data_IF_692919920917
#
_entry.id   IF_692919920917
#
_cell.length_a   1.000
_cell.length_b   1.000
_cell.length_c   1.000
_cell.angle_alpha   90.00
_cell.angle_beta   90.00
_cell.angle_gamma   90.00
#
_symmetry.space_group_name_H-M   'P 1'
#
loop_
_entity.id
_entity.type
_entity.pdbx_description
1 polymer ?
#
# COMPACT_ATOMS: atom_id res chain seq x y z
N UNK A 1 17.68 -1.43 -38.93
CA UNK A 1 16.42 -0.87 -40.44
C UNK A 1 18.08 0.00 -40.76
N UNK A 2 18.90 -0.80 -41.91
CA UNK A 2 20.01 0.49 -42.17
C UNK A 2 19.46 0.61 -43.38
N UNK A 3 19.77 2.30 -43.46
CA UNK A 3 20.01 2.84 -44.79
C UNK A 3 21.41 2.67 -45.71
N UNK A 4 21.24 2.34 -46.76
CA UNK A 4 22.42 2.58 -47.52
C UNK A 4 23.27 3.77 -47.31
N UNK A 5 24.85 3.76 -47.52
CA UNK A 5 25.70 4.27 -48.36
C UNK A 5 25.85 4.37 -49.71
N UNK A 6 25.42 5.30 -50.46
CA UNK A 6 25.58 5.27 -52.06
C UNK A 6 26.57 6.33 -52.34
N UNK A 7 27.98 5.41 -52.60
CA UNK A 7 28.92 6.56 -53.35
C UNK A 7 29.17 7.02 -54.72
N UNK A 8 29.04 7.72 -55.09
CA UNK A 8 29.12 8.43 -56.13
C UNK A 8 30.39 8.70 -56.70
N UNK A 9 30.55 8.35 -57.42
CA UNK A 9 31.93 8.27 -58.21
C UNK A 9 32.41 9.51 -59.02
N UNK A 10 34.03 9.94 -58.78
CA UNK A 10 34.67 10.19 -59.58
C UNK A 10 34.66 10.26 -61.00
N UNK A 11 34.27 11.24 -61.82
CA UNK A 11 34.33 11.10 -63.33
C UNK A 11 35.05 12.42 -63.75
N UNK A 12 36.54 12.60 -63.71
CA UNK A 12 37.56 13.27 -64.80
C UNK A 12 37.21 12.88 -66.28
N UNK A 13 36.88 13.91 -67.23
CA UNK A 13 37.22 13.66 -68.25
C UNK A 13 37.71 14.98 -69.12
N UNK A 14 38.97 15.31 -69.49
CA UNK A 14 39.74 16.10 -69.83
C UNK A 14 38.91 16.47 -71.24
N UNK A 15 38.80 17.25 -71.94
CA UNK A 15 38.99 17.89 -73.42
C UNK A 15 39.26 19.12 -73.75
N UNK A 16 40.47 18.91 -74.16
CA UNK A 16 40.73 20.37 -74.70
C UNK A 16 40.15 20.99 -75.74
N UNK A 17 40.16 22.20 -75.50
CA UNK A 17 39.68 23.25 -76.90
C UNK A 17 40.70 23.95 -76.87
N UNK A 18 41.24 24.66 -77.93
CA UNK A 18 41.81 25.66 -77.94
C UNK A 18 40.90 26.89 -78.33
N UNK A 19 41.75 28.05 -77.43
CA UNK A 19 41.67 29.56 -78.23
C UNK A 19 40.90 30.24 -78.80
N UNK A 20 40.05 31.26 -78.59
CA UNK A 20 39.78 33.01 -78.30
C UNK A 20 39.90 33.98 -78.32
N UNK A 21 40.85 34.58 -77.88
CA UNK A 21 40.75 35.48 -77.40
C UNK A 21 39.99 36.69 -77.69
N UNK A 22 38.74 37.12 -77.08
CA UNK A 22 38.56 38.46 -77.04
C UNK A 22 37.40 38.62 -76.40
N UNK A 23 37.20 39.79 -75.76
CA UNK A 23 36.35 40.21 -74.78
C UNK A 23 36.67 39.82 -73.48
N UNK A 24 37.75 40.09 -72.92
CA UNK A 24 37.82 40.36 -71.37
C UNK A 24 37.34 41.75 -70.60
N UNK A 25 36.02 41.46 -70.62
CA UNK A 25 35.77 42.29 -69.35
C UNK A 25 34.03 41.41 -69.01
N UNK A 26 33.66 40.64 -69.58
CA UNK A 26 32.21 39.82 -69.20
C UNK A 26 32.37 38.74 -68.01
N UNK A 27 33.39 38.29 -68.22
CA UNK A 27 33.70 36.50 -67.51
C UNK A 27 34.09 37.21 -66.13
N UNK A 28 34.35 38.21 -65.39
CA UNK A 28 34.84 38.57 -64.30
C UNK A 28 33.13 39.14 -63.16
N UNK A 29 32.57 39.58 -64.05
CA UNK A 29 31.16 39.55 -63.62
C UNK A 29 30.00 38.38 -63.56
N UNK A 30 30.63 37.42 -64.02
CA UNK A 30 29.62 36.27 -63.99
C UNK A 30 30.36 35.20 -62.92
N UNK A 31 31.08 35.05 -62.28
CA UNK A 31 32.23 34.30 -61.53
C UNK A 31 31.65 34.92 -60.54
N UNK A 32 31.87 36.46 -60.37
CA UNK A 32 30.91 36.93 -58.60
C UNK A 32 29.46 36.89 -58.28
N UNK A 33 29.19 36.54 -59.36
CA UNK A 33 27.44 36.24 -59.10
C UNK A 33 27.45 34.56 -58.90
N UNK A 34 28.12 34.22 -59.28
CA UNK A 34 28.67 32.70 -59.38
C UNK A 34 28.12 32.25 -57.87
N UNK A 35 29.52 32.91 -57.19
CA UNK A 35 30.21 32.99 -55.80
C UNK A 35 29.27 33.50 -55.04
N UNK A 36 28.27 34.69 -55.21
CA UNK A 36 27.60 35.17 -54.37
C UNK A 36 26.22 33.90 -54.29
N UNK A 37 25.79 32.89 -55.23
CA UNK A 37 24.94 32.16 -55.20
C UNK A 37 25.23 30.52 -53.95
N UNK A 38 26.75 30.58 -54.33
CA UNK A 38 26.94 29.44 -53.74
C UNK A 38 27.37 30.17 -52.40
N UNK A 39 27.61 31.27 -51.88
CA UNK A 39 27.60 31.50 -50.38
C UNK A 39 26.33 32.10 -49.58
N UNK A 40 25.50 32.22 -50.53
CA UNK A 40 24.45 31.77 -50.17
C UNK A 40 23.72 30.64 -50.11
N UNK A 41 24.12 29.99 -50.62
CA UNK A 41 23.46 28.56 -50.13
C UNK A 41 24.18 27.39 -49.03
N UNK A 42 25.82 28.26 -48.96
CA UNK A 42 26.44 27.73 -47.78
C UNK A 42 25.88 28.12 -46.46
N UNK A 43 25.21 29.46 -46.48
CA UNK A 43 24.87 30.29 -45.56
C UNK A 43 23.41 29.38 -44.81
N UNK A 44 22.71 29.23 -45.81
CA UNK A 44 21.24 28.37 -45.77
C UNK A 44 21.73 26.89 -45.30
N UNK A 45 22.64 26.44 -45.51
CA UNK A 45 23.05 25.41 -45.04
C UNK A 45 23.56 25.21 -43.69
N UNK A 46 24.06 25.39 -43.46
CA UNK A 46 24.87 26.24 -41.90
C UNK A 46 24.01 26.77 -40.94
N UNK A 47 22.69 27.38 -41.30
CA UNK A 47 21.44 27.82 -40.66
C UNK A 47 20.80 26.56 -40.43
N UNK A 48 20.65 25.90 -41.25
CA UNK A 48 19.96 24.69 -40.99
C UNK A 48 20.63 23.89 -40.22
N UNK A 49 21.81 23.73 -40.05
CA UNK A 49 22.42 22.83 -39.08
C UNK A 49 22.94 23.31 -38.41
N UNK A 50 22.83 24.76 -38.15
CA UNK A 50 22.47 25.53 -36.14
C UNK A 50 21.51 24.93 -35.83
N UNK A 51 20.42 25.39 -36.71
CA UNK A 51 19.00 24.67 -35.95
C UNK A 51 18.84 23.90 -35.75
N UNK A 52 19.45 22.44 -36.79
CA UNK A 52 19.28 21.29 -36.23
C UNK A 52 19.81 20.93 -34.95
N UNK A 53 21.18 21.33 -34.67
CA UNK A 53 22.17 20.99 -33.22
C UNK A 53 21.29 21.44 -32.28
N UNK A 54 20.67 22.99 -32.43
CA UNK A 54 19.87 23.59 -31.81
C UNK A 54 18.52 22.58 -30.81
N UNK A 55 18.30 22.00 -32.21
CA UNK A 55 17.00 20.78 -32.01
C UNK A 55 17.72 19.57 -30.91
N UNK A 56 18.50 19.29 -31.55
CA UNK A 56 19.27 17.92 -30.95
C UNK A 56 19.15 18.02 -29.37
N UNK A 57 19.93 19.07 -29.25
CA UNK A 57 20.18 19.65 -27.53
C UNK A 57 19.22 20.03 -26.82
N UNK A 58 17.83 20.46 -27.40
CA UNK A 58 16.73 20.53 -26.62
C UNK A 58 15.98 19.18 -26.67
N UNK A 59 16.30 18.43 -27.41
CA UNK A 59 15.38 16.88 -27.26
C UNK A 59 16.47 16.37 -26.04
N UNK A 60 17.73 16.45 -26.46
CA UNK A 60 18.68 15.95 -25.50
C UNK A 60 18.53 15.84 -24.21
N UNK A 61 17.81 17.24 -23.77
CA UNK A 61 18.04 17.74 -22.39
C UNK A 61 16.26 17.43 -21.81
N UNK A 62 15.89 17.76 -23.04
CA UNK A 62 14.14 17.41 -22.59
C UNK A 62 14.00 15.58 -22.10
N UNK A 63 14.85 14.76 -22.73
CA UNK A 63 14.69 13.64 -22.39
C UNK A 63 14.93 13.19 -21.48
N UNK A 64 16.36 13.56 -20.70
CA UNK A 64 17.05 13.91 -19.76
C UNK A 64 16.18 13.91 -18.12
N UNK A 65 15.22 15.25 -18.68
CA UNK A 65 14.04 15.65 -17.02
C UNK A 65 12.94 15.09 -17.67
N UNK A 66 12.62 14.47 -18.50
CA UNK A 66 11.76 13.29 -18.77
C UNK A 66 12.22 11.75 -17.71
N UNK A 67 13.04 11.68 -17.86
CA UNK A 67 13.53 10.53 -17.35
C UNK A 67 13.42 10.48 -16.27
N UNK A 68 14.18 11.67 -15.74
CA UNK A 68 14.48 11.92 -14.37
C UNK A 68 12.71 12.09 -13.38
N UNK A 69 12.18 12.30 -14.19
CA UNK A 69 10.38 12.71 -13.83
C UNK A 69 9.32 11.40 -13.70
N UNK A 70 10.23 10.47 -14.61
CA UNK A 70 9.71 9.04 -14.95
C UNK A 70 10.04 8.27 -13.43
N UNK A 71 11.62 8.65 -13.41
CA UNK A 71 12.48 7.81 -11.77
C UNK A 71 12.14 8.55 -10.56
N UNK A 72 11.30 9.17 -11.05
CA UNK A 72 10.68 10.04 -9.41
C UNK A 72 9.44 10.00 -8.81
N UNK A 73 8.65 9.39 -10.32
CA UNK A 73 7.01 9.00 -10.37
C UNK A 73 6.90 7.56 -9.52
N UNK A 74 8.30 6.78 -10.03
CA UNK A 74 7.91 5.40 -9.62
C UNK A 74 8.74 5.41 -7.85
N UNK A 75 9.31 6.07 -8.08
CA UNK A 75 9.74 6.27 -6.19
C UNK A 75 8.95 6.69 -5.35
N UNK A 76 7.45 7.58 -6.13
CA UNK A 76 7.06 8.28 -5.78
C UNK A 76 5.61 7.46 -4.91
N UNK A 77 5.56 6.46 -6.05
CA UNK A 77 4.81 5.34 -6.19
C UNK A 77 4.84 4.23 -5.07
N UNK A 78 6.11 4.02 -5.36
CA UNK A 78 6.81 2.93 -4.16
C UNK A 78 6.60 3.23 -2.89
N UNK A 79 6.68 5.11 -2.47
CA UNK A 79 6.39 5.33 -1.08
C UNK A 79 4.81 5.39 -0.56
N UNK A 80 4.42 5.50 -1.58
CA UNK A 80 2.54 5.34 -1.59
C UNK A 80 2.35 4.30 -1.17
N UNK A 81 2.64 3.45 -1.54
CA UNK A 81 2.39 2.01 -1.34
C UNK A 81 2.80 0.98 -0.28
N UNK A 82 4.26 1.68 0.34
CA UNK A 82 4.55 1.24 1.77
C UNK A 82 3.54 1.80 2.62
N UNK A 83 3.46 3.33 2.18
CA UNK A 83 2.83 4.15 3.54
C UNK A 83 1.31 3.44 3.35
N UNK A 84 0.65 2.92 2.18
CA UNK A 84 -0.70 2.84 2.50
C UNK A 84 -0.50 1.14 3.68
N UNK A 85 0.15 0.36 3.15
CA UNK A 85 0.67 -1.17 3.76
C UNK A 85 1.21 -0.77 5.18
N UNK A 86 1.56 0.38 6.03
CA UNK A 86 1.85 0.66 6.66
C UNK A 86 0.77 1.13 7.68
N UNK A 87 -0.23 2.16 7.29
CA UNK A 87 -1.62 2.36 7.01
C UNK A 87 -2.41 1.09 8.01
N UNK A 88 -3.02 0.08 7.17
CA UNK A 88 -3.38 -0.56 6.95
C UNK A 88 -2.36 -1.85 8.34
N UNK A 89 -1.31 -1.80 8.24
CA UNK A 89 -0.50 -2.76 9.60
C UNK A 89 -0.69 -2.01 11.09
N UNK A 90 -1.02 -0.75 10.86
CA UNK A 90 -1.23 0.15 12.19
C UNK A 90 -2.63 0.12 12.58
N UNK A 91 -3.21 0.27 11.64
CA UNK A 91 -5.11 -0.12 11.99
C UNK A 91 -5.03 -1.51 12.50
N UNK A 92 -4.85 -2.62 11.69
CA UNK A 92 -4.71 -4.29 12.46
C UNK A 92 -4.23 -4.00 14.12
N UNK A 93 -3.13 -3.28 13.92
CA UNK A 93 -2.64 -3.29 15.56
C UNK A 93 -3.19 -2.54 16.88
N UNK A 94 -3.90 -1.28 16.39
CA UNK A 94 -4.95 -1.00 17.05
C UNK A 94 -5.91 -1.64 16.99
N UNK A 95 -6.48 -1.81 16.61
CA UNK A 95 -7.98 -2.81 16.49
C UNK A 95 -7.10 -4.08 17.49
N UNK A 96 -6.47 -4.58 17.58
CA UNK A 96 -5.79 -5.87 18.11
C UNK A 96 -5.46 -4.79 19.87
N UNK A 97 -4.89 -3.95 19.52
CA UNK A 97 -4.80 -3.21 21.09
C UNK A 97 -6.01 -2.65 21.96
N UNK A 98 -7.12 -2.44 21.11
CA UNK A 98 -8.27 -2.26 21.97
C UNK A 98 -8.99 -3.69 22.05
N UNK A 99 -8.99 -4.29 21.83
CA UNK A 99 -9.30 -6.20 21.87
C UNK A 99 -9.03 -6.09 23.12
N UNK A 100 -7.65 -6.06 22.92
CA UNK A 100 -6.89 -6.48 24.39
C UNK A 100 -7.30 -5.53 25.84
N UNK A 101 -7.22 -4.17 25.34
CA UNK A 101 -7.29 -3.31 26.32
C UNK A 101 -9.18 -3.81 26.80
N UNK A 102 -10.05 -3.93 26.08
CA UNK A 102 -11.63 -4.47 26.25
C UNK A 102 -11.28 -5.75 26.71
N UNK A 103 -10.77 -6.61 26.97
CA UNK A 103 -10.44 -7.91 27.67
C UNK A 103 -10.03 -7.89 29.05
N UNK A 104 -8.78 -6.68 28.95
CA UNK A 104 -8.63 -6.34 30.21
C UNK A 104 -9.77 -5.58 31.00
N UNK A 105 -10.87 -4.69 30.36
CA UNK A 105 -12.13 -4.48 31.02
C UNK A 105 -12.80 -5.51 31.61
N UNK A 106 -13.21 -6.39 30.33
CA UNK A 106 -13.99 -7.55 31.14
C UNK A 106 -13.75 -8.27 32.01
N UNK A 107 -12.16 -8.58 32.05
CA UNK A 107 -11.41 -9.65 32.66
C UNK A 107 -12.00 -8.78 34.37
N UNK A 108 -11.98 -7.86 34.34
CA UNK A 108 -12.15 -6.72 35.81
C UNK A 108 -13.65 -6.96 36.17
N UNK A 109 -14.77 -6.90 35.48
CA UNK A 109 -16.04 -6.52 35.61
C UNK A 109 -16.15 -8.14 35.60
N UNK A 110 -16.19 -9.31 35.29
CA UNK A 110 -15.96 -10.93 35.64
C UNK A 110 -15.41 -10.71 36.78
N UNK A 111 -14.16 -10.23 37.25
CA UNK A 111 -13.67 -10.67 38.60
C UNK A 111 -14.58 -9.98 39.73
N UNK A 112 -14.98 -8.58 39.46
CA UNK A 112 -15.57 -8.13 40.45
C UNK A 112 -17.00 -8.98 40.03
N UNK A 113 -17.80 -9.22 39.65
CA UNK A 113 -19.16 -9.98 38.93
C UNK A 113 -19.14 -11.29 40.35
N UNK A 114 -18.01 -12.04 40.21
CA UNK A 114 -17.66 -12.92 41.43
C UNK A 114 -17.78 -12.77 42.77
N UNK A 115 -16.68 -11.58 42.80
CA UNK A 115 -16.51 -11.02 44.71
C UNK A 115 -17.30 -10.16 45.10
N UNK A 116 -17.96 -9.58 44.18
CA UNK A 116 -19.07 -8.87 45.10
C UNK A 116 -20.43 -9.85 45.49
N UNK A 117 -20.42 -8.97 46.93
CA UNK A 117 -21.80 -10.22 47.74
C UNK A 117 -22.99 -8.97 47.74
N UNK A 118 -23.11 -8.25 47.29
CA UNK A 118 -24.20 -7.20 47.27
C UNK A 118 -24.94 -7.46 45.63
N UNK A 119 -26.06 -7.88 46.09
CA UNK A 119 -26.97 -8.17 44.57
C UNK A 119 -26.67 -7.29 43.51
N UNK A 120 -27.04 -5.85 44.06
CA UNK A 120 -27.52 -4.71 43.58
C UNK A 120 -26.69 -4.22 42.52
N UNK A 121 -25.01 -4.39 43.02
CA UNK A 121 -23.90 -4.48 42.54
C UNK A 121 -23.81 -5.09 41.49
N UNK A 122 -24.13 -6.48 41.54
CA UNK A 122 -23.98 -7.33 40.32
C UNK A 122 -24.90 -7.21 39.83
N UNK A 123 -26.35 -6.86 40.05
CA UNK A 123 -27.07 -6.85 38.72
C UNK A 123 -26.89 -5.74 37.68
N UNK A 124 -26.15 -4.66 38.00
CA UNK A 124 -25.54 -3.46 37.71
C UNK A 124 -24.30 -3.92 36.45
N UNK A 125 -23.57 -4.91 36.63
CA UNK A 125 -22.78 -5.39 36.04
C UNK A 125 -23.14 -6.52 34.86
N UNK A 126 -24.77 -6.83 35.06
CA UNK A 126 -25.29 -7.66 33.89
C UNK A 126 -25.38 -7.30 32.11
N UNK A 127 -25.89 -6.22 32.37
CA UNK A 127 -25.84 -4.86 30.84
C UNK A 127 -25.01 -4.75 30.42
N UNK A 128 -23.08 -5.08 31.25
CA UNK A 128 -22.16 -4.45 30.61
C UNK A 128 -21.78 -5.90 30.04
N UNK A 129 -21.66 -6.87 31.17
CA UNK A 129 -21.50 -8.35 30.30
C UNK A 129 -22.15 -8.80 29.12
N UNK A 130 -23.44 -8.63 29.43
CA UNK A 130 -24.06 -8.90 28.11
C UNK A 130 -23.88 -7.79 26.94
N UNK A 131 -23.44 -6.91 26.93
CA UNK A 131 -22.44 -6.12 25.86
C UNK A 131 -21.56 -6.89 25.39
N UNK A 132 -21.00 -6.87 26.36
CA UNK A 132 -18.89 -7.33 25.87
C UNK A 132 -18.95 -9.01 25.50
N UNK A 133 -20.17 -10.04 25.95
CA UNK A 133 -19.89 -10.54 25.70
C UNK A 133 -20.87 -11.03 24.70
N UNK A 134 -21.63 -10.19 24.23
CA UNK A 134 -22.56 -10.95 23.20
C UNK A 134 -24.23 -11.68 23.53
N UNK A 135 -24.21 -11.57 24.80
CA UNK A 135 -25.05 -12.48 25.17
C UNK A 135 -26.61 -12.97 24.97
N UNK A 136 -26.90 -13.84 24.67
CA UNK A 136 -28.37 -14.14 24.41
C UNK A 136 -29.44 -13.37 25.32
N UNK A 137 -30.98 -13.12 25.10
CA UNK A 137 -31.95 -13.19 26.60
C UNK A 137 -31.89 -14.18 27.24
N UNK A 138 -31.56 -15.58 26.92
CA UNK A 138 -31.56 -16.57 27.84
C UNK A 138 -30.15 -16.91 28.69
N UNK A 139 -29.51 -16.15 28.29
CA UNK A 139 -28.04 -16.22 29.00
C UNK A 139 -27.82 -15.07 29.87
N UNK A 140 -28.34 -13.98 29.22
CA UNK A 140 -28.79 -12.57 30.43
C UNK A 140 -29.72 -13.37 31.50
N UNK A 141 -30.88 -14.11 31.40
CA UNK A 141 -31.82 -14.35 32.17
C UNK A 141 -31.33 -15.40 33.25
N UNK A 142 -29.95 -16.74 32.91
CA UNK A 142 -29.41 -16.84 33.44
C UNK A 142 -28.06 -16.13 34.50
N UNK A 143 -27.77 -15.36 33.94
CA UNK A 143 -26.93 -14.52 34.89
C UNK A 143 -27.73 -13.63 35.58
N UNK A 144 -28.95 -13.08 35.76
CA UNK A 144 -29.50 -12.72 36.66
C UNK A 144 -30.18 -13.56 37.93
N UNK A 145 -30.73 -14.42 37.49
CA UNK A 145 -30.72 -15.91 38.66
C UNK A 145 -29.37 -15.84 39.45
N UNK A 146 -28.30 -16.33 39.00
CA UNK A 146 -27.19 -16.78 39.63
C UNK A 146 -26.69 -15.03 40.70
N UNK A 147 -26.71 -13.98 40.22
CA UNK A 147 -26.98 -12.56 40.76
C UNK A 147 -27.72 -12.76 41.77
N UNK A 148 -29.37 -12.98 41.90
CA UNK A 148 -29.64 -13.12 42.57
C UNK A 148 -29.62 -14.49 43.78
N UNK A 149 -29.49 -15.44 43.15
CA UNK A 149 -29.57 -16.60 44.50
C UNK A 149 -28.17 -16.50 45.24
N UNK A 150 -27.39 -15.87 44.86
CA UNK A 150 -25.81 -15.70 45.84
C UNK A 150 -26.27 -14.98 47.49
N UNK A 151 -27.50 -14.57 47.62
CA UNK A 151 -27.89 -14.01 48.83
C UNK A 151 -28.50 -14.59 49.72
N UNK A 152 -28.71 -16.44 49.31
CA UNK A 152 -29.28 -17.35 49.68
C UNK A 152 -28.29 -18.58 50.46
N UNK A 153 -27.10 -18.06 50.76
CA UNK A 153 -26.29 -19.11 51.30
C UNK A 153 -25.88 -18.03 52.65
N UNK A 154 -27.00 -18.14 53.89
CA UNK A 154 -27.56 -18.48 55.07
C UNK A 154 -26.77 -19.59 55.79
N UNK A 155 -25.56 -19.70 56.32
CA UNK A 155 -25.28 -20.69 56.96
C UNK A 155 -25.82 -20.77 58.00
N UNK A 156 -27.18 -22.15 57.50
CA UNK A 156 -27.95 -22.45 58.71
C UNK A 156 -26.91 -23.98 58.60
N UNK A 157 -26.06 -23.63 59.48
CA UNK A 157 -25.48 -24.65 60.09
C UNK A 157 -26.54 -25.03 61.60
N UNK A 158 -27.37 -25.52 61.79
CA UNK A 158 -27.69 -26.69 62.60
C UNK A 158 -28.84 -27.75 62.03
N UNK A 159 -28.33 -29.29 61.61
CA UNK A 159 -28.98 -30.52 62.16
C UNK A 159 -28.26 -31.20 61.42
N UNK A 160 -27.52 -31.89 62.07
CA UNK A 160 -26.83 -32.75 61.41
C UNK A 160 -27.74 -34.32 62.20
N UNK A 161 -27.49 -35.65 61.27
CA UNK A 161 -28.25 -36.91 61.24
C UNK A 161 -29.45 -37.05 60.87
N UNK A 162 -29.90 -37.64 60.04
CA UNK A 162 -28.85 -39.00 59.73
C UNK A 162 -30.01 -39.46 58.57
N UNK A 163 -29.56 -40.75 57.83
CA UNK A 163 -30.01 -41.62 57.46
C UNK A 163 -29.22 -41.53 55.06
N UNK A 164 -28.19 -42.33 55.48
CA UNK A 164 -27.94 -43.22 53.93
C UNK A 164 -28.80 -44.23 53.90
N UNK A 165 -29.47 -43.68 52.86
CA UNK A 165 -29.62 -44.90 51.77
C UNK A 165 -29.92 -44.64 49.99
N UNK A 166 -28.83 -44.90 49.66
CA UNK A 166 -28.37 -45.36 48.56
C UNK A 166 -29.67 -45.56 47.48
N UNK A 167 -29.42 -44.93 46.45
CA UNK A 167 -29.60 -44.66 44.79
C UNK A 167 -28.86 -44.75 43.74
N UNK A 168 -28.39 -45.94 43.73
CA UNK A 168 -27.61 -46.28 42.10
C UNK A 168 -28.61 -45.58 40.86
N UNK A 169 -28.32 -44.24 40.25
CA UNK A 169 -28.42 -44.56 38.52
C UNK A 169 -27.67 -44.24 37.94
N UNK A 170 -27.39 -44.25 37.01
CA UNK A 170 -26.29 -44.36 35.86
C UNK A 170 -27.26 -43.03 35.29
N UNK A 171 -25.89 -42.06 35.17
CA UNK A 171 -26.28 -40.90 33.88
C UNK A 171 -24.53 -41.00 33.39
N UNK A 172 -24.75 -40.66 32.27
CA UNK A 172 -23.79 -40.07 31.56
C UNK A 172 -23.66 -38.85 31.41
N UNK A 173 -22.91 -37.93 32.08
CA UNK A 173 -21.78 -36.74 32.31
C UNK A 173 -20.80 -36.59 31.03
N UNK A 174 -20.77 -36.63 29.93
CA UNK A 174 -19.79 -35.85 29.46
C UNK A 174 -19.16 -34.84 29.76
N UNK A 175 -18.09 -35.29 30.96
CA UNK A 175 -17.08 -34.02 31.71
C UNK A 175 -16.34 -34.05 30.56
N UNK A 176 -16.24 -33.04 29.29
CA UNK A 176 -15.74 -31.94 28.66
C UNK A 176 -14.62 -31.82 29.95
N UNK A 177 -13.64 -32.38 30.13
CA UNK A 177 -12.87 -31.71 30.86
C UNK A 177 -11.93 -30.54 30.28
N UNK A 178 -12.09 -29.67 31.68
CA UNK A 178 -11.54 -28.28 30.76
C UNK A 178 -9.40 -28.49 30.89
N UNK A 179 -9.42 -29.35 31.27
CA UNK A 179 -8.33 -29.78 31.10
C UNK A 179 -7.39 -30.02 29.57
N UNK A 180 -8.71 -30.48 28.20
CA UNK A 180 -8.17 -30.58 27.33
C UNK A 180 -7.91 -29.32 26.64
N UNK A 181 -8.60 -28.14 26.85
CA UNK A 181 -7.80 -26.87 26.20
C UNK A 181 -7.22 -25.71 26.73
N UNK A 182 -6.04 -26.53 27.70
CA UNK A 182 -4.85 -25.96 28.37
C UNK A 182 -3.72 -26.52 27.79
N UNK A 183 -3.96 -27.36 26.82
CA UNK A 183 -2.72 -27.54 25.72
C UNK A 183 -2.44 -26.87 24.75
N UNK A 184 -3.59 -26.04 24.11
CA UNK A 184 -3.88 -25.51 23.02
C UNK A 184 -2.60 -23.96 23.34
N UNK A 185 -2.10 -23.61 23.16
CA UNK A 185 -1.39 -22.57 23.19
C UNK A 185 0.31 -22.53 23.45
#
# INVERSE_FOLDING_TARGET
>A
MKISDNVLHDINSSSTIENNTTTNTQSSLNDKSRDNIYEYIQLERQHSEDELNKTKLILFDTKELLQESELNNIRLNEQIKLLKDEIRRLERNMDRAESISNLEYLKNIILKFFILKSTHERLQLIPVLVTMLKLSPDEQAQLVRVANLSTTITIDENSTNNESLNRHMTNDVNSSSWSSYLNIW
#
